data_IF_128646161019
#
_entry.id   IF_128646161019
#
_cell.length_a   1.000
_cell.length_b   1.000
_cell.length_c   1.000
_cell.angle_alpha   90.00
_cell.angle_beta   90.00
_cell.angle_gamma   90.00
#
_symmetry.space_group_name_H-M   'P 1'
#
loop_
_entity.id
_entity.type
_entity.pdbx_description
1 polymer ?
#
# COMPACT_ATOMS: atom_id res chain seq x y z
N UNK A 1 -30.31 7.73 19.76
CA UNK A 1 -30.54 7.58 18.87
C UNK A 1 -29.22 7.47 18.21
N UNK A 2 -28.79 6.27 17.72
CA UNK A 2 -27.36 5.14 17.60
C UNK A 2 -27.26 6.33 15.74
N UNK A 3 -26.19 7.19 15.94
CA UNK A 3 -25.57 7.51 14.87
C UNK A 3 -25.04 6.68 14.27
N UNK A 4 -25.21 6.26 13.17
CA UNK A 4 -24.55 4.49 12.06
C UNK A 4 -23.94 5.99 11.79
N UNK A 5 -22.32 6.35 11.73
CA UNK A 5 -22.03 6.86 10.96
C UNK A 5 -21.36 6.64 9.69
N UNK A 6 -21.94 6.93 8.42
CA UNK A 6 -21.23 6.69 7.22
C UNK A 6 -20.08 6.97 6.94
N UNK A 7 -19.55 5.63 6.62
CA UNK A 7 -17.99 5.11 6.22
C UNK A 7 -18.11 6.46 4.98
N UNK A 8 -17.56 7.53 4.97
CA UNK A 8 -16.71 8.02 3.99
C UNK A 8 -15.59 7.17 3.01
N UNK A 9 -15.14 7.31 2.07
CA UNK A 9 -13.90 6.80 0.99
C UNK A 9 -13.27 7.53 1.52
N UNK A 10 -12.99 8.94 1.62
CA UNK A 10 -11.81 9.40 2.75
C UNK A 10 -11.56 8.46 3.99
N UNK A 11 -12.47 8.37 4.85
CA UNK A 11 -12.36 7.90 6.11
C UNK A 11 -11.59 6.58 5.98
N UNK A 12 -12.51 5.99 4.83
CA UNK A 12 -11.66 4.17 4.81
C UNK A 12 -9.93 4.98 4.57
N UNK A 13 -9.91 5.38 3.55
CA UNK A 13 -8.54 5.63 2.87
C UNK A 13 -7.54 6.32 3.98
N UNK A 14 -7.82 7.12 4.79
CA UNK A 14 -7.12 6.98 5.86
C UNK A 14 -7.07 6.21 7.00
N UNK A 15 -7.73 5.50 7.17
CA UNK A 15 -7.83 4.29 8.21
C UNK A 15 -6.09 3.46 7.41
N UNK A 16 -6.69 3.07 6.03
CA UNK A 16 -5.56 2.58 5.32
C UNK A 16 -4.63 2.88 5.51
N UNK A 17 -4.41 4.38 5.57
CA UNK A 17 -3.06 4.91 5.73
C UNK A 17 -2.25 4.86 6.75
N UNK A 18 -3.09 5.33 7.61
CA UNK A 18 -2.55 4.70 9.19
C UNK A 18 -2.27 3.07 9.50
N UNK A 19 -3.43 2.26 9.04
CA UNK A 19 -2.67 0.92 9.15
C UNK A 19 -1.28 0.53 8.34
N UNK A 20 -1.42 0.79 7.73
CA UNK A 20 0.13 0.49 6.62
C UNK A 20 1.34 1.54 7.21
N UNK A 21 1.35 2.60 7.62
CA UNK A 21 1.91 3.44 8.72
C UNK A 21 2.45 2.39 10.01
N UNK A 22 1.61 1.22 10.36
CA UNK A 22 1.72 0.72 11.64
C UNK A 22 2.30 -0.63 10.97
N UNK A 23 2.14 -1.09 10.37
CA UNK A 23 3.17 -1.59 9.36
C UNK A 23 2.36 -3.38 9.98
N UNK A 24 1.22 -3.25 10.34
CA UNK A 24 0.63 -4.98 10.63
C UNK A 24 -0.39 -5.27 9.09
N UNK A 25 0.45 -6.75 9.02
CA UNK A 25 -0.15 -6.89 7.16
C UNK A 25 -1.56 -7.67 7.30
N UNK A 26 -1.59 -8.54 8.25
CA UNK A 26 -2.83 -8.90 8.80
C UNK A 26 -4.26 -7.79 9.05
N UNK A 27 -4.04 -7.04 9.38
CA UNK A 27 -4.79 -5.78 9.98
C UNK A 27 -4.75 -4.94 8.89
N UNK A 28 -3.83 -4.39 7.62
CA UNK A 28 -3.95 -3.91 7.03
C UNK A 28 -5.33 -4.42 5.75
N UNK A 29 -4.38 -5.78 5.92
CA UNK A 29 -5.58 -6.56 4.64
C UNK A 29 -6.95 -6.89 4.92
N UNK A 30 -7.89 -6.28 6.38
CA UNK A 30 -9.01 -6.46 6.63
C UNK A 30 -9.32 -5.37 6.15
N UNK A 31 -9.25 -4.07 5.30
CA UNK A 31 -9.72 -2.99 5.14
C UNK A 31 -9.46 -3.34 3.07
N UNK A 32 -8.95 -4.48 2.38
CA UNK A 32 -9.19 -5.21 1.33
C UNK A 32 -10.75 -5.74 1.06
N UNK A 33 -11.23 -5.63 -0.26
CA UNK A 33 -12.15 -6.97 -0.20
C UNK A 33 -11.59 -8.25 -0.67
N UNK A 34 -12.42 -8.95 -0.55
CA UNK A 34 -12.09 -10.68 -0.68
C UNK A 34 -11.31 -10.46 -2.11
N UNK A 35 -11.81 -9.78 -3.29
CA UNK A 35 -11.24 -10.60 -4.54
C UNK A 35 -11.43 -8.69 -4.58
N UNK A 36 -10.27 -8.67 -5.36
CA UNK A 36 -9.96 -6.91 -6.36
C UNK A 36 -9.20 -7.16 -7.52
N UNK A 37 -9.09 -5.96 -7.84
CA UNK A 37 -8.12 -6.10 -9.30
C UNK A 37 -6.68 -4.99 -8.18
N UNK A 38 -5.63 -5.30 -8.25
CA UNK A 38 -4.20 -4.63 -7.84
C UNK A 38 -3.56 -4.50 -9.21
N UNK A 39 -3.56 -3.56 -9.55
CA UNK A 39 -2.76 -3.11 -10.69
C UNK A 39 -1.58 -2.82 -10.24
N UNK A 40 -0.23 -2.65 -10.98
CA UNK A 40 0.88 -1.17 -10.85
C UNK A 40 1.19 -1.16 -12.41
N UNK A 41 1.59 0.16 -12.33
CA UNK A 41 1.95 0.44 -14.02
C UNK A 41 3.82 0.55 -13.61
N UNK A 42 3.74 -0.82 -13.97
CA UNK A 42 5.07 -1.22 -14.07
C UNK A 42 5.00 -2.76 -15.38
N UNK A 43 5.99 -2.65 -16.22
CA UNK A 43 6.33 -3.49 -17.17
C UNK A 43 6.07 -4.80 -16.70
N UNK A 44 5.34 -5.83 -17.58
CA UNK A 44 4.67 -7.00 -16.73
C UNK A 44 6.25 -8.04 -17.14
N UNK A 45 7.08 -7.98 -18.28
CA UNK A 45 8.14 -8.56 -18.02
C UNK A 45 9.12 -8.34 -16.63
N UNK A 46 8.90 -7.37 -16.02
CA UNK A 46 9.47 -7.38 -14.56
C UNK A 46 9.05 -7.89 -13.94
N UNK A 47 7.89 -7.84 -13.51
CA UNK A 47 7.16 -8.78 -12.45
C UNK A 47 7.94 -9.91 -11.99
N UNK A 48 7.82 -9.96 -10.22
CA UNK A 48 8.50 -11.21 -9.66
C UNK A 48 9.58 -11.43 -9.42
N UNK A 49 10.77 -10.26 -10.06
CA UNK A 49 12.23 -10.35 -10.07
C UNK A 49 12.78 -10.57 -8.76
N UNK A 50 13.34 -11.35 -8.85
CA UNK A 50 14.06 -11.44 -7.71
C UNK A 50 14.30 -9.92 -6.34
N UNK A 51 15.07 -9.25 -6.82
CA UNK A 51 15.18 -8.19 -6.15
C UNK A 51 13.90 -7.16 -5.79
N UNK A 52 12.56 -7.87 -6.18
CA UNK A 52 11.47 -7.10 -6.49
C UNK A 52 10.56 -7.86 -5.94
N UNK A 53 10.03 -9.15 -6.04
CA UNK A 53 9.02 -9.86 -5.82
C UNK A 53 7.52 -9.16 -5.68
N UNK A 54 7.68 -8.07 -4.80
CA UNK A 54 6.90 -7.39 -4.68
C UNK A 54 5.31 -7.10 -5.73
N UNK A 55 6.44 -7.03 -6.53
CA UNK A 55 6.10 -6.06 -7.73
C UNK A 55 5.51 -6.57 -8.84
N UNK A 56 3.94 -6.98 -8.70
CA UNK A 56 3.07 -7.96 -9.47
C UNK A 56 1.72 -8.20 -9.33
N UNK A 57 0.76 -8.12 -10.05
CA UNK A 57 -0.46 -7.66 -10.21
C UNK A 57 -1.07 -8.95 -9.08
N UNK A 58 -2.04 -8.53 -8.27
CA UNK A 58 -2.82 -9.31 -7.05
C UNK A 58 -4.03 -9.07 -7.25
N UNK A 59 -5.06 -9.76 -6.56
CA UNK A 59 -6.93 -10.05 -6.56
C UNK A 59 -6.89 -10.48 -5.78
N UNK A 60 -6.21 -11.06 -4.23
CA UNK A 60 -7.21 -11.09 -3.19
C UNK A 60 -6.74 -10.38 -1.41
N UNK A 61 -7.43 -10.28 -1.11
CA UNK A 61 -7.36 -9.70 0.61
C UNK A 61 -5.67 -10.61 0.87
N UNK A 62 -5.62 -12.05 0.61
CA UNK A 62 -4.74 -12.67 1.13
C UNK A 62 -3.49 -11.83 0.37
N UNK A 63 -3.47 -11.80 -0.73
CA UNK A 63 -2.52 -11.18 -1.56
C UNK A 63 -2.11 -9.79 -0.96
N UNK A 64 -3.09 -9.22 -0.49
CA UNK A 64 -2.61 -7.85 -0.01
C UNK A 64 -2.09 -8.14 1.57
N UNK A 65 -2.00 -9.07 2.10
CA UNK A 65 -1.34 -9.51 3.45
C UNK A 65 -0.21 -9.78 2.80
N UNK A 66 -0.03 -10.68 1.81
CA UNK A 66 1.23 -11.53 1.52
C UNK A 66 2.52 -10.27 1.16
N UNK A 67 1.70 -9.10 -0.22
CA UNK A 67 2.25 -7.99 -0.17
C UNK A 67 2.55 -6.99 0.75
N UNK A 68 1.91 -6.81 2.15
CA UNK A 68 2.85 -6.07 3.23
C UNK A 68 3.78 -6.89 3.80
N UNK A 69 3.71 -8.34 3.98
CA UNK A 69 4.48 -9.21 4.99
C UNK A 69 6.11 -9.07 3.26
N UNK A 70 5.95 -9.46 1.84
CA UNK A 70 6.96 -9.10 1.27
C UNK A 70 7.99 -7.87 1.65
N UNK A 71 7.33 -6.80 1.85
CA UNK A 71 7.84 -5.21 1.58
C UNK A 71 8.83 -5.44 3.10
N UNK A 72 7.86 -5.62 3.99
CA UNK A 72 8.40 -5.68 5.49
C UNK A 72 10.03 -6.36 5.40
N UNK A 73 10.12 -8.01 4.60
CA UNK A 73 10.90 -8.21 4.67
C UNK A 73 12.00 -7.98 3.74
N UNK A 74 11.94 -7.09 2.93
CA UNK A 74 12.93 -6.59 1.94
C UNK A 74 13.35 -5.53 2.28
N UNK A 75 12.71 -4.49 3.52
CA UNK A 75 13.58 -2.75 3.63
C UNK A 75 13.84 -3.32 5.13
N UNK A 76 14.82 -2.23 5.36
CA UNK A 76 15.39 -1.91 6.69
C UNK A 76 14.36 -1.17 7.83
N UNK A 77 13.76 -2.35 9.00
CA UNK A 77 13.08 -2.04 9.76
C UNK A 77 13.24 -0.42 10.30
N UNK A 78 12.11 0.34 10.88
CA UNK A 78 12.32 1.69 11.59
C UNK A 78 12.92 2.41 10.77
N UNK A 79 13.18 2.67 9.11
CA UNK A 79 13.79 3.22 8.66
C UNK A 79 12.68 3.58 7.51
N UNK A 80 11.57 3.14 7.30
CA UNK A 80 10.54 3.43 6.81
C UNK A 80 10.20 5.23 6.60
N UNK A 81 9.95 6.22 5.60
CA UNK A 81 9.31 7.89 5.92
C UNK A 81 8.54 7.76 4.45
N UNK A 82 7.96 6.99 4.47
CA UNK A 82 6.49 7.30 3.04
C UNK A 82 6.15 8.42 3.74
N UNK A 83 5.93 8.97 2.68
CA UNK A 83 5.21 10.92 3.24
C UNK A 83 4.07 10.77 2.05
N UNK A 84 2.85 11.08 2.49
CA UNK A 84 1.66 11.22 1.68
C UNK A 84 1.46 12.81 1.82
N UNK A 85 1.12 13.39 0.64
CA UNK A 85 1.25 14.21 0.10
C UNK A 85 -0.14 14.93 -0.40
N UNK A 86 -1.22 14.32 -0.49
CA UNK A 86 -2.37 14.51 -1.18
C UNK A 86 -3.11 13.49 -0.76
N UNK A 87 -4.47 13.28 -0.48
CA UNK A 87 -5.61 12.79 -1.17
C UNK A 87 -6.94 13.46 -1.64
N UNK A 88 -6.97 13.16 -3.10
CA UNK A 88 -8.05 13.78 -3.69
C UNK A 88 -9.24 12.52 -3.25
N UNK A 89 -10.44 12.72 -3.32
CA UNK A 89 -11.69 11.71 -3.06
C UNK A 89 -12.90 12.83 -4.45
N UNK A 90 -13.56 11.87 -5.16
CA UNK A 90 -14.20 11.66 -5.91
C UNK A 90 -15.37 10.29 -5.88
N UNK A 91 -16.42 11.20 -5.15
CA UNK A 91 -17.47 9.88 -4.69
C UNK A 91 -16.61 8.59 -3.88
N UNK A 92 -16.83 7.56 -4.78
CA UNK A 92 -16.33 6.10 -4.46
C UNK A 92 -14.81 5.89 -4.43
N UNK A 93 -14.26 6.62 -4.86
CA UNK A 93 -12.84 6.81 -5.62
C UNK A 93 -12.26 7.71 -5.09
N UNK A 94 -10.96 6.90 -4.99
CA UNK A 94 -9.91 8.44 -4.03
C UNK A 94 -8.47 7.78 -5.18
N UNK A 95 -7.46 9.02 -5.11
CA UNK A 95 -6.24 9.42 -5.41
C UNK A 95 -5.32 9.52 -4.28
N UNK A 96 -4.65 8.92 -3.65
CA UNK A 96 -3.54 9.34 -2.59
C UNK A 96 -2.13 9.42 -3.78
N UNK A 97 -1.27 10.97 -3.63
CA UNK A 97 -0.55 11.25 -3.97
C UNK A 97 0.88 11.34 -2.44
N UNK A 98 1.63 10.78 -2.93
CA UNK A 98 2.91 10.87 -2.15
C UNK A 98 4.24 10.19 -2.21
N UNK A 99 5.43 10.36 -1.63
CA UNK A 99 6.84 9.52 -1.81
C UNK A 99 7.39 8.51 -0.93
N UNK A 100 7.07 7.58 -1.56
CA UNK A 100 7.73 6.23 -1.30
C UNK A 100 9.33 6.38 -0.50
N UNK A 101 9.80 6.19 0.53
CA UNK A 101 11.16 6.53 1.01
C UNK A 101 11.31 5.50 1.89
N UNK A 102 12.43 4.05 1.87
CA UNK A 102 12.33 3.14 1.86
C UNK A 102 14.11 2.72 2.05
N UNK A 103 14.70 1.61 2.49
CA UNK A 103 15.87 1.46 3.02
C UNK A 103 15.65 0.09 2.36
N UNK A 104 16.77 -0.32 1.17
CA UNK A 104 16.41 -1.57 0.53
C UNK A 104 17.60 -2.64 1.21
N UNK A 105 16.85 -3.49 2.43
CA UNK A 105 18.21 -4.64 2.96
C UNK A 105 19.04 -5.37 2.40
N UNK A 106 19.19 -5.93 1.16
CA UNK A 106 19.82 -6.30 0.69
C UNK A 106 21.11 -5.80 0.19
N UNK A 107 21.37 -4.02 0.48
CA UNK A 107 21.69 -3.23 -0.58
C UNK A 107 22.43 -2.06 1.08
N UNK A 108 21.00 -2.31 1.80
CA UNK A 108 21.58 -1.25 2.55
C UNK A 108 21.34 0.38 2.19
N UNK A 109 20.83 0.34 0.57
CA UNK A 109 20.57 1.88 -0.28
C UNK A 109 19.37 2.30 0.11
N UNK A 110 19.31 3.52 0.22
CA UNK A 110 18.08 4.22 0.64
C UNK A 110 17.35 4.75 -0.70
N UNK A 111 16.65 4.57 -0.83
CA UNK A 111 15.75 5.04 -2.35
C UNK A 111 13.79 5.90 -1.95
N UNK A 112 13.93 6.66 -3.04
CA UNK A 112 12.80 7.38 -2.55
C UNK A 112 12.09 7.26 -4.72
N UNK A 113 10.94 7.10 -4.41
CA UNK A 113 10.11 6.96 -5.29
C UNK A 113 8.82 8.12 -6.11
N UNK A 114 8.13 8.46 -6.34
CA UNK A 114 6.63 8.95 -6.50
C UNK A 114 5.91 8.39 -6.52
N UNK A 115 4.56 8.19 -6.08
CA UNK A 115 3.42 7.35 -6.17
C UNK A 115 2.20 7.71 -6.17
N UNK A 116 1.59 7.60 -7.56
CA UNK A 116 -0.27 7.58 -7.30
C UNK A 116 -1.16 6.63 -7.29
N UNK A 117 -1.59 6.19 -6.26
CA UNK A 117 -2.32 4.94 -6.05
C UNK A 117 -4.03 5.49 -6.26
N UNK A 118 -4.40 4.95 -7.17
CA UNK A 118 -5.66 5.06 -6.95
C UNK A 118 -6.67 3.93 -5.85
N UNK A 119 -7.54 4.21 -5.54
CA UNK A 119 -8.20 3.51 -4.40
C UNK A 119 -10.01 3.40 -4.63
#
# INVERSE_FOLDING_TARGET
MTTTVETTTRSVVAELLRRIGQGDPERIAELYAEHGDWKLDWPEDEHGRAATPWIRHRATRADAAAHFRELAAHHVPGQADTRIERVLVDGADAVVLGEIRQTARSTGRPYRARFALHL
#
